data_IF_585703027270
#
_entry.id   IF_585703027270
#
_cell.length_a   1.000
_cell.length_b   1.000
_cell.length_c   1.000
_cell.angle_alpha   90.00
_cell.angle_beta   90.00
_cell.angle_gamma   90.00
#
_symmetry.space_group_name_H-M   'P 1'
#
loop_
_entity.id
_entity.type
_entity.pdbx_description
1 polymer ?
#
# COMPACT_ATOMS: atom_id res chain seq x y z
N UNK A 1 -8.15 -33.94 -74.14
CA UNK A 1 -7.38 -33.22 -74.65
C UNK A 1 -7.42 -31.27 -74.43
N UNK A 2 -5.83 -30.92 -74.27
CA UNK A 2 -5.29 -29.71 -73.69
C UNK A 2 -5.75 -28.86 -73.52
N UNK A 3 -5.73 -27.69 -72.52
CA UNK A 3 -4.76 -27.42 -72.66
C UNK A 3 -4.13 -26.10 -71.38
N UNK A 4 -2.88 -26.23 -70.37
CA UNK A 4 -2.46 -25.22 -69.18
C UNK A 4 -2.69 -23.62 -69.43
N UNK A 5 -3.20 -23.19 -67.68
CA UNK A 5 -2.70 -21.90 -67.98
C UNK A 5 -1.73 -22.18 -66.16
N UNK A 6 -0.77 -21.65 -66.80
CA UNK A 6 0.23 -21.09 -65.20
C UNK A 6 0.38 -20.18 -64.94
N UNK A 7 0.97 -20.40 -63.67
CA UNK A 7 1.26 -18.89 -62.86
C UNK A 7 0.19 -18.68 -61.68
N UNK A 8 0.88 -18.49 -60.35
CA UNK A 8 2.44 -18.24 -60.04
C UNK A 8 2.45 -18.86 -58.42
N UNK A 9 3.24 -19.18 -57.96
CA UNK A 9 3.82 -19.44 -56.61
C UNK A 9 4.15 -17.97 -55.69
N UNK A 10 3.45 -17.22 -55.20
CA UNK A 10 3.82 -16.19 -54.23
C UNK A 10 4.20 -16.81 -52.95
N UNK A 11 5.64 -17.22 -52.57
CA UNK A 11 6.12 -17.88 -51.43
C UNK A 11 6.13 -16.02 -50.37
N UNK A 12 4.97 -16.16 -49.47
CA UNK A 12 4.97 -14.77 -48.94
C UNK A 12 5.82 -15.66 -47.62
N UNK A 13 7.52 -14.49 -47.46
CA UNK A 13 8.39 -14.93 -46.39
C UNK A 13 7.92 -14.06 -45.13
N UNK A 14 6.96 -14.61 -44.31
CA UNK A 14 6.95 -13.92 -43.36
C UNK A 14 8.27 -13.88 -42.20
N UNK A 15 8.71 -12.68 -42.18
CA UNK A 15 9.61 -12.30 -40.70
C UNK A 15 8.74 -12.57 -39.34
N UNK A 16 9.48 -13.72 -38.49
CA UNK A 16 9.14 -13.08 -37.38
C UNK A 16 9.18 -12.38 -37.09
N UNK A 17 8.68 -10.89 -36.51
CA UNK A 17 8.81 -10.23 -35.80
C UNK A 17 9.35 -10.55 -33.99
N UNK A 18 9.99 -10.66 -33.84
CA UNK A 18 10.94 -10.25 -32.63
C UNK A 18 9.66 -9.57 -31.71
N UNK A 19 8.93 -10.24 -30.44
CA UNK A 19 8.11 -9.77 -29.68
C UNK A 19 9.22 -9.75 -28.50
N UNK A 20 9.25 -8.37 -27.96
CA UNK A 20 9.77 -8.08 -27.63
C UNK A 20 9.58 -8.83 -25.67
N UNK A 21 9.67 -9.69 -25.24
CA UNK A 21 9.08 -10.10 -23.74
C UNK A 21 10.44 -9.09 -22.66
N UNK A 22 8.82 -7.98 -22.63
CA UNK A 22 9.26 -7.30 -21.55
C UNK A 22 8.95 -8.12 -20.75
N UNK A 23 10.02 -8.39 -19.72
CA UNK A 23 9.77 -8.79 -18.65
C UNK A 23 9.14 -8.23 -17.63
N UNK A 24 7.67 -7.56 -17.20
CA UNK A 24 7.60 -7.11 -16.09
C UNK A 24 8.15 -7.51 -14.95
N UNK A 25 8.99 -7.06 -13.88
CA UNK A 25 9.74 -7.01 -12.87
C UNK A 25 8.51 -6.32 -11.87
N UNK A 26 7.75 -7.97 -11.35
CA UNK A 26 6.79 -7.53 -10.43
C UNK A 26 7.21 -6.52 -9.37
N UNK A 27 6.10 -5.01 -8.98
CA UNK A 27 6.67 -4.07 -8.42
C UNK A 27 7.04 -4.76 -6.71
N UNK A 28 7.87 -4.72 -6.02
CA UNK A 28 7.71 -5.03 -4.42
C UNK A 28 8.01 -3.29 -3.92
N UNK A 29 8.44 -2.29 -4.76
CA UNK A 29 9.05 -1.41 -3.89
C UNK A 29 7.78 0.05 -3.83
N UNK A 30 7.24 -0.10 -4.66
CA UNK A 30 6.14 1.15 -5.10
C UNK A 30 5.11 0.62 -3.80
N UNK A 31 4.97 -0.01 -2.86
CA UNK A 31 3.73 -0.41 -1.82
C UNK A 31 4.37 -0.10 -0.42
N UNK A 32 5.89 0.44 -0.46
CA UNK A 32 6.70 0.98 0.91
C UNK A 32 6.09 2.49 0.42
N UNK A 33 6.57 3.20 -0.44
CA UNK A 33 6.39 4.44 -0.64
C UNK A 33 4.94 5.05 -0.70
N UNK A 34 4.95 6.26 0.23
CA UNK A 34 3.41 6.85 0.08
C UNK A 34 2.98 7.44 -1.01
N UNK A 35 2.38 7.85 -1.76
CA UNK A 35 1.99 8.09 -3.11
C UNK A 35 2.04 9.68 -2.96
N UNK A 36 2.79 10.10 -3.97
CA UNK A 36 3.66 11.50 -4.26
C UNK A 36 2.43 12.93 -3.49
N UNK A 37 0.66 12.58 -3.50
CA UNK A 37 -0.03 13.34 -3.06
C UNK A 37 0.28 13.69 -1.14
N UNK A 38 0.61 12.06 -1.15
CA UNK A 38 0.44 12.13 0.57
C UNK A 38 2.17 12.50 1.51
N UNK A 39 2.83 12.62 0.24
CA UNK A 39 4.37 12.88 1.07
C UNK A 39 4.52 14.31 1.44
N UNK A 40 3.75 15.17 1.32
CA UNK A 40 3.77 16.88 1.94
C UNK A 40 3.04 16.51 3.12
N UNK A 41 2.17 15.99 3.11
CA UNK A 41 1.09 15.78 4.64
C UNK A 41 2.14 14.77 5.91
N UNK A 42 2.17 13.37 5.09
CA UNK A 42 3.65 12.79 5.74
C UNK A 42 4.55 13.59 6.72
N UNK A 43 5.18 14.36 5.59
CA UNK A 43 6.24 15.20 6.38
C UNK A 43 6.14 16.06 7.48
N UNK A 44 4.75 16.63 7.43
CA UNK A 44 4.59 17.82 8.55
C UNK A 44 4.23 16.79 9.48
N UNK A 45 3.21 16.07 9.16
CA UNK A 45 2.16 15.66 10.46
C UNK A 45 2.51 14.10 10.94
N UNK A 46 2.87 13.40 10.16
CA UNK A 46 3.53 12.00 10.44
C UNK A 46 4.73 11.60 11.36
N UNK A 47 5.67 12.93 10.53
CA UNK A 47 7.28 12.94 10.92
C UNK A 47 7.20 12.93 12.19
N UNK A 48 6.71 13.92 12.96
CA UNK A 48 6.45 14.59 14.17
C UNK A 48 5.84 13.76 14.82
N UNK A 49 5.43 12.75 14.81
CA UNK A 49 3.99 11.85 15.63
C UNK A 49 4.90 10.82 16.23
N UNK A 50 4.72 11.09 18.04
CA UNK A 50 5.40 10.18 18.83
C UNK A 50 3.84 9.25 19.09
N UNK A 51 4.39 8.05 20.07
CA UNK A 51 3.40 7.45 20.24
C UNK A 51 2.45 8.01 21.62
N UNK A 52 1.18 7.61 21.39
CA UNK A 52 0.46 8.75 22.17
C UNK A 52 0.52 7.84 23.85
N UNK A 53 1.17 6.69 23.66
CA UNK A 53 1.60 5.47 25.46
C UNK A 53 3.08 6.03 25.48
N UNK A 54 3.75 6.24 24.47
CA UNK A 54 5.24 6.15 24.82
C UNK A 54 6.02 7.63 24.23
N UNK A 55 5.53 8.73 24.26
CA UNK A 55 6.23 9.87 23.52
C UNK A 55 7.61 9.92 23.45
N UNK A 56 8.45 9.69 23.67
CA UNK A 56 10.05 9.30 23.16
C UNK A 56 9.96 8.26 21.87
N UNK A 57 9.26 7.71 21.92
CA UNK A 57 9.27 6.76 20.43
C UNK A 57 8.61 7.07 19.38
N UNK A 58 9.10 7.52 18.10
CA UNK A 58 8.25 7.54 16.63
C UNK A 58 7.33 7.00 16.41
N UNK A 59 6.10 7.43 16.30
CA UNK A 59 5.09 6.77 15.53
C UNK A 59 6.00 6.32 13.92
N UNK A 60 6.32 6.80 13.62
CA UNK A 60 6.42 6.36 12.08
C UNK A 60 7.71 6.97 11.57
N UNK A 61 8.69 5.71 10.77
CA UNK A 61 9.85 6.15 9.57
C UNK A 61 9.17 6.23 8.43
N UNK A 62 8.31 6.75 7.86
CA UNK A 62 8.01 6.87 6.60
C UNK A 62 7.94 5.45 5.71
N UNK A 63 7.66 4.38 6.21
CA UNK A 63 7.39 2.86 5.28
C UNK A 63 6.24 2.22 6.05
N UNK A 64 6.03 2.57 7.69
CA UNK A 64 5.03 1.73 8.48
C UNK A 64 3.69 2.79 8.60
N UNK A 65 3.30 3.87 8.47
CA UNK A 65 2.16 4.11 8.21
C UNK A 65 1.86 4.36 7.15
N UNK A 66 0.37 4.29 7.03
CA UNK A 66 -0.29 4.27 5.93
C UNK A 66 -2.31 4.35 6.28
N UNK A 67 -2.87 4.78 5.23
CA UNK A 67 -4.11 4.89 5.07
C UNK A 67 -4.51 3.49 5.31
N UNK A 68 -5.70 3.53 6.00
CA UNK A 68 -6.54 2.09 6.04
C UNK A 68 -8.09 1.79 6.29
N UNK A 69 -8.74 0.90 6.00
CA UNK A 69 -10.11 0.55 6.36
C UNK A 69 -10.00 0.29 7.78
N UNK A 70 -10.87 0.51 8.18
CA UNK A 70 -11.28 -0.07 10.22
C UNK A 70 -13.19 -0.92 9.69
N UNK A 71 -12.80 -1.24 11.26
CA UNK A 71 -14.32 -2.39 11.60
C UNK A 71 -14.29 -1.91 13.05
N UNK A 72 -15.41 -1.80 13.53
CA UNK A 72 -15.99 -1.33 14.82
C UNK A 72 -16.95 -2.82 15.09
N UNK A 73 -16.03 -3.80 16.00
CA UNK A 73 -16.65 -5.11 16.82
C UNK A 73 -16.59 -4.68 18.42
N UNK A 74 -17.53 -4.45 18.72
CA UNK A 74 -17.99 -4.80 19.93
C UNK A 74 -17.14 -3.68 20.83
N UNK A 75 -17.40 -2.43 20.30
CA UNK A 75 -16.75 -0.92 20.27
C UNK A 75 -15.51 -0.82 20.54
N UNK A 76 -14.58 -2.28 19.91
CA UNK A 76 -13.51 -2.18 19.37
C UNK A 76 -12.87 -1.72 17.61
N UNK A 77 -11.88 -0.77 18.00
CA UNK A 77 -11.21 -0.55 16.34
C UNK A 77 -10.66 -1.71 15.81
N UNK A 78 -10.92 -2.23 14.70
CA UNK A 78 -10.03 -3.11 14.26
C UNK A 78 -9.58 -2.31 12.68
N UNK A 79 -8.32 -2.26 12.25
CA UNK A 79 -8.03 -1.68 11.11
C UNK A 79 -7.01 -2.95 10.22
N UNK A 80 -7.10 -2.72 9.05
CA UNK A 80 -6.53 -3.16 8.11
C UNK A 80 -5.32 -3.61 8.11
N UNK A 81 -4.33 -4.20 8.30
CA UNK A 81 -3.14 -4.28 7.96
C UNK A 81 -2.90 -4.75 6.29
N UNK A 82 -2.16 -3.32 5.72
CA UNK A 82 -1.86 -3.48 3.89
C UNK A 82 -1.27 -5.34 3.19
N UNK A 83 -0.31 -5.22 4.32
CA UNK A 83 0.59 -5.98 3.59
C UNK A 83 0.37 -7.51 3.80
N UNK A 84 -1.05 -8.01 4.49
CA UNK A 84 -1.54 -9.41 4.36
C UNK A 84 -3.43 -8.83 4.30
N UNK A 85 -3.59 -7.71 4.74
CA UNK A 85 -5.08 -7.60 4.26
C UNK A 85 -5.68 -8.13 5.93
N UNK A 86 -5.16 -8.33 6.68
CA UNK A 86 -5.51 -8.94 8.42
C UNK A 86 -5.80 -7.62 9.08
N UNK A 87 -7.31 -7.86 9.67
CA UNK A 87 -7.72 -7.11 10.81
C UNK A 87 -7.08 -6.88 12.04
N UNK A 88 -6.25 -6.52 12.35
CA UNK A 88 -5.73 -6.17 13.67
C UNK A 88 -6.34 -5.13 14.37
N UNK A 89 -6.59 -5.57 15.98
CA UNK A 89 -6.99 -5.33 16.60
C UNK A 89 -6.27 -3.52 17.33
N UNK A 90 -6.58 -2.93 17.31
CA UNK A 90 -6.29 -1.12 17.82
C UNK A 90 -6.07 -1.54 19.31
N UNK A 91 -5.19 -1.09 19.86
CA UNK A 91 -5.29 -0.65 21.66
C UNK A 91 -5.62 0.66 21.65
N UNK A 92 -6.39 0.85 22.65
CA UNK A 92 -7.13 2.09 22.93
C UNK A 92 -6.42 3.04 23.12
N UNK A 93 -5.08 2.91 23.98
CA UNK A 93 -3.71 3.66 23.95
C UNK A 93 -2.83 3.92 23.10
N UNK A 94 -2.96 3.18 21.90
CA UNK A 94 -2.15 3.46 20.77
C UNK A 94 -3.08 4.58 20.09
N UNK A 95 -4.23 5.03 20.21
CA UNK A 95 -5.34 5.82 19.20
C UNK A 95 -4.64 7.31 19.62
N UNK A 96 -5.01 8.28 18.47
CA UNK A 96 -4.50 9.95 18.47
C UNK A 96 -5.82 10.64 19.10
N UNK A 97 -5.79 11.24 19.69
CA UNK A 97 -6.60 12.17 20.64
C UNK A 97 -6.41 13.67 21.01
N UNK A 98 -5.04 14.03 20.50
CA UNK A 98 -4.59 15.02 21.25
C UNK A 98 -4.22 15.99 20.20
N UNK A 99 -4.35 15.59 18.33
CA UNK A 99 -3.91 16.41 16.92
C UNK A 99 -5.12 15.79 16.16
N UNK A 100 -5.44 16.45 15.15
CA UNK A 100 -6.80 16.24 14.16
C UNK A 100 -5.56 15.76 13.25
N UNK A 101 -6.15 14.98 12.49
CA UNK A 101 -5.85 14.43 11.31
C UNK A 101 -6.44 15.20 10.50
N UNK A 102 -5.17 15.61 9.53
CA UNK A 102 -5.24 16.61 8.25
C UNK A 102 -5.71 16.12 7.39
N UNK A 103 -5.72 14.82 7.34
CA UNK A 103 -6.34 14.42 5.40
C UNK A 103 -7.70 13.45 5.87
N UNK A 104 -8.64 13.33 7.03
CA UNK A 104 -9.73 12.92 7.30
C UNK A 104 -9.69 11.24 7.07
N UNK A 105 -8.55 10.92 6.85
CA UNK A 105 -8.70 9.21 6.31
C UNK A 105 -8.05 8.40 8.13
N UNK A 106 -8.28 6.68 7.99
CA UNK A 106 -7.49 6.47 9.21
C UNK A 106 -6.50 6.00 8.49
N UNK A 107 -5.71 6.17 9.76
CA UNK A 107 -4.04 5.68 9.89
C UNK A 107 -3.55 4.91 10.59
N UNK A 108 -3.17 3.63 9.95
CA UNK A 108 -2.05 2.59 10.46
C UNK A 108 -0.66 2.91 10.73
N UNK A 109 -0.18 3.11 11.96
CA UNK A 109 1.12 2.61 11.67
C UNK A 109 1.72 1.36 12.27
N UNK A 110 2.41 0.79 11.90
CA UNK A 110 2.72 -0.68 12.69
C UNK A 110 3.66 -1.31 11.76
N UNK A 111 4.51 -2.34 12.54
CA UNK A 111 5.58 -3.00 11.85
C UNK A 111 4.83 -3.96 10.67
N UNK A 112 5.35 -4.86 9.05
CA UNK A 112 5.27 -5.53 8.64
C UNK A 112 4.87 -6.81 9.47
N UNK A 113 4.07 -7.63 8.93
CA UNK A 113 4.10 -9.43 9.33
C UNK A 113 5.47 -10.00 10.08
N UNK A 114 6.50 -9.76 8.79
CA UNK A 114 7.39 -10.00 9.32
C UNK A 114 8.79 -9.11 10.16
N UNK A 115 8.58 -8.37 10.34
CA UNK A 115 9.34 -8.06 11.48
C UNK A 115 9.08 -7.91 12.91
N UNK A 116 7.69 -8.77 13.48
CA UNK A 116 6.89 -8.65 14.48
C UNK A 116 6.00 -10.12 14.72
N UNK A 117 6.63 -10.91 15.21
CA UNK A 117 5.93 -12.25 15.65
C UNK A 117 3.93 -11.90 16.19
N UNK A 118 3.98 -10.67 16.46
CA UNK A 118 2.74 -10.75 17.20
C UNK A 118 1.92 -8.94 16.51
N UNK A 119 1.12 -9.05 16.54
CA UNK A 119 0.48 -7.78 15.96
C UNK A 119 0.33 -6.86 16.81
N UNK A 120 1.75 -5.78 16.35
CA UNK A 120 2.10 -4.54 17.19
C UNK A 120 1.09 -3.63 16.43
N UNK A 121 0.94 -2.27 17.16
CA UNK A 121 0.26 -1.20 16.56
C UNK A 121 1.18 -0.14 17.20
N UNK A 122 1.95 1.10 16.43
CA UNK A 122 2.32 1.94 17.20
C UNK A 122 1.98 2.89 17.64
N UNK A 123 1.05 3.42 16.25
CA UNK A 123 0.31 4.31 16.31
C UNK A 123 -1.13 4.49 15.83
N UNK A 124 -2.14 4.84 15.94
CA UNK A 124 -3.32 4.74 14.99
C UNK A 124 -4.38 6.19 15.22
N UNK A 125 -4.57 6.75 14.02
CA UNK A 125 -5.35 7.69 13.80
C UNK A 125 -6.69 7.63 13.28
N UNK A 126 -7.58 8.18 14.08
CA UNK A 126 -8.86 7.91 13.13
C UNK A 126 -8.95 9.18 12.15
N UNK A 127 -9.86 8.99 11.06
CA UNK A 127 -10.52 9.90 10.30
C UNK A 127 -11.63 10.95 11.10
N UNK A 128 -11.55 11.77 10.67
CA UNK A 128 -12.67 12.79 10.72
C UNK A 128 -13.88 12.70 9.60
N UNK A 129 -14.50 11.96 9.55
CA UNK A 129 -16.11 12.06 8.92
C UNK A 129 -16.10 13.62 9.26
N UNK A 130 -15.92 14.59 8.47
CA UNK A 130 -16.81 15.83 8.46
C UNK A 130 -18.37 15.98 7.48
#
# INVERSE_FOLDING_TARGET
MNRACKLLLTIALSLPSLTEVKAEELGQDAHRHHPPQDQLLHEKFYSSWHMPDNPVLSCCNSADCYPTEIRYVDGRIYARRREDGKYILIPSQKVERNRDNPDGRNHLCAPPPSASLVDTVYCFALGGAT
#
